data_IF_846118028244
#
_entry.id   IF_846118028244
#
_cell.length_a   1.000
_cell.length_b   1.000
_cell.length_c   1.000
_cell.angle_alpha   90.00
_cell.angle_beta   90.00
_cell.angle_gamma   90.00
#
_symmetry.space_group_name_H-M   'P 1'
#
loop_
_entity.id
_entity.type
_entity.pdbx_description
1 polymer ?
#
# COMPACT_ATOMS: atom_id res chain seq x y z
N UNK A 1 -15.47 16.23 -2.89
CA UNK A 1 -16.46 17.62 -2.25
C UNK A 1 -17.21 18.45 -3.37
N UNK A 2 -16.34 18.81 -4.18
CA UNK A 2 -16.42 18.82 -5.55
C UNK A 2 -18.37 18.76 -6.32
N UNK A 3 -18.08 17.68 -6.48
CA UNK A 3 -19.59 16.92 -6.63
C UNK A 3 -20.75 17.03 -5.55
N UNK A 4 -20.46 17.30 -5.06
CA UNK A 4 -21.73 17.66 -4.18
C UNK A 4 -22.39 18.85 -3.94
N UNK A 5 -21.04 19.98 -4.43
CA UNK A 5 -21.43 21.94 -4.43
C UNK A 5 -22.13 21.95 -5.94
N UNK A 6 -21.56 20.67 -7.22
CA UNK A 6 -22.54 20.89 -8.15
C UNK A 6 -23.33 21.00 -8.37
N UNK A 7 -23.86 19.37 -7.49
CA UNK A 7 -25.23 18.88 -7.25
C UNK A 7 -26.47 19.59 -6.92
N UNK A 8 -25.75 20.40 -5.59
CA UNK A 8 -26.24 21.53 -4.56
C UNK A 8 -26.65 22.38 -5.46
N UNK A 9 -25.77 23.36 -6.15
CA UNK A 9 -25.84 24.39 -7.37
C UNK A 9 -26.90 24.22 -8.22
N UNK A 10 -27.18 22.92 -8.86
CA UNK A 10 -28.21 22.78 -10.02
C UNK A 10 -29.33 22.74 -9.08
N UNK A 11 -29.48 22.18 -7.92
CA UNK A 11 -30.95 22.43 -7.47
C UNK A 11 -31.30 23.47 -6.70
N UNK A 12 -30.62 23.73 -6.29
CA UNK A 12 -30.94 25.48 -5.72
C UNK A 12 -31.21 26.41 -6.85
N UNK A 13 -30.07 26.12 -8.34
CA UNK A 13 -30.75 27.32 -9.45
C UNK A 13 -31.97 26.76 -10.11
N UNK A 14 -32.33 25.61 -9.73
CA UNK A 14 -33.77 24.77 -10.63
C UNK A 14 -34.77 25.43 -9.37
N UNK A 15 -34.52 25.09 -8.27
CA UNK A 15 -35.33 25.43 -6.91
C UNK A 15 -35.86 27.38 -6.97
N UNK A 16 -34.34 28.30 -7.27
CA UNK A 16 -35.11 29.47 -7.08
C UNK A 16 -35.57 30.08 -8.32
N UNK A 17 -35.43 29.26 -9.66
CA UNK A 17 -35.86 29.23 -10.93
C UNK A 17 -37.64 29.11 -10.85
N UNK A 18 -37.78 28.02 -10.15
CA UNK A 18 -39.09 27.92 -9.91
C UNK A 18 -39.98 28.77 -8.81
N UNK A 19 -38.97 29.41 -7.90
CA UNK A 19 -40.20 30.29 -6.92
C UNK A 19 -40.05 32.04 -7.17
N UNK A 20 -39.67 32.02 -8.51
CA UNK A 20 -39.31 33.19 -9.32
C UNK A 20 -40.13 33.61 -10.27
N UNK A 21 -41.02 32.71 -10.97
CA UNK A 21 -42.04 32.54 -11.70
C UNK A 21 -43.83 32.86 -11.49
N UNK A 22 -44.24 34.32 -10.64
CA UNK A 22 -45.42 35.18 -11.11
C UNK A 22 -45.42 35.85 -12.03
N UNK A 23 -45.57 34.97 -13.28
CA UNK A 23 -46.20 35.68 -14.46
C UNK A 23 -46.79 34.37 -15.29
N UNK A 24 -48.23 34.46 -15.86
CA UNK A 24 -48.85 33.67 -16.19
C UNK A 24 -49.35 34.00 -17.65
N UNK A 25 -48.01 34.36 -18.65
CA UNK A 25 -48.39 34.34 -19.84
C UNK A 25 -47.38 33.30 -20.64
N UNK A 26 -46.23 33.05 -20.42
CA UNK A 26 -45.38 31.89 -21.38
C UNK A 26 -45.44 30.57 -21.17
N UNK A 27 -46.76 30.06 -22.08
CA UNK A 27 -46.64 28.58 -21.74
C UNK A 27 -45.76 27.66 -22.90
N UNK A 28 -45.09 28.55 -23.50
CA UNK A 28 -43.91 28.12 -24.24
C UNK A 28 -42.56 28.14 -23.46
N UNK A 29 -42.36 29.38 -22.78
CA UNK A 29 -40.74 29.91 -21.68
C UNK A 29 -41.29 28.64 -20.63
N UNK A 30 -41.96 28.24 -20.05
CA UNK A 30 -41.79 27.26 -19.06
C UNK A 30 -41.58 25.66 -19.76
N UNK A 31 -41.99 25.44 -20.66
CA UNK A 31 -41.26 24.26 -21.63
C UNK A 31 -40.26 24.02 -21.82
N UNK A 32 -40.00 25.88 -22.83
CA UNK A 32 -38.40 25.32 -23.30
C UNK A 32 -37.42 25.34 -21.98
N UNK A 33 -37.87 25.54 -20.87
CA UNK A 33 -36.29 26.02 -20.04
C UNK A 33 -37.04 24.68 -18.63
N UNK A 34 -38.01 24.10 -18.73
CA UNK A 34 -38.09 22.95 -18.18
C UNK A 34 -37.07 21.19 -18.35
N UNK A 35 -37.07 21.31 -19.86
CA UNK A 35 -36.94 20.20 -20.63
C UNK A 35 -35.11 20.54 -20.59
N UNK A 36 -34.83 21.56 -20.55
CA UNK A 36 -32.81 21.44 -20.39
C UNK A 36 -32.67 21.14 -19.00
N UNK A 37 -33.81 21.90 -18.21
CA UNK A 37 -33.52 21.37 -16.35
C UNK A 37 -33.45 20.02 -15.91
N UNK A 38 -34.60 19.33 -16.70
CA UNK A 38 -34.47 18.20 -16.52
C UNK A 38 -33.76 16.81 -17.36
N UNK A 39 -33.02 17.73 -18.30
CA UNK A 39 -32.07 16.68 -19.12
C UNK A 39 -30.66 16.77 -18.26
N UNK A 40 -30.75 18.00 -18.06
CA UNK A 40 -29.15 18.16 -16.84
C UNK A 40 -29.60 17.15 -15.14
N UNK A 41 -30.73 17.27 -15.08
CA UNK A 41 -30.90 16.46 -13.97
C UNK A 41 -30.53 15.02 -13.61
N UNK A 42 -31.17 14.65 -14.88
CA UNK A 42 -30.86 13.39 -15.73
C UNK A 42 -29.16 12.91 -15.93
N UNK A 43 -28.57 14.03 -16.60
CA UNK A 43 -27.36 14.17 -16.72
C UNK A 43 -26.32 13.77 -16.17
N UNK A 44 -26.45 14.47 -14.82
CA UNK A 44 -25.99 14.80 -13.29
C UNK A 44 -26.08 13.24 -12.45
N UNK A 45 -27.56 12.88 -12.81
CA UNK A 45 -27.86 11.58 -11.52
C UNK A 45 -27.41 10.22 -12.35
N UNK A 46 -27.27 10.23 -13.94
CA UNK A 46 -26.04 9.15 -14.36
C UNK A 46 -24.98 9.49 -14.49
N UNK A 47 -24.35 10.27 -15.00
CA UNK A 47 -23.04 10.56 -13.84
C UNK A 47 -22.79 10.22 -12.88
N UNK A 48 -23.68 10.61 -12.08
CA UNK A 48 -23.37 10.32 -10.27
C UNK A 48 -23.46 8.35 -9.71
N UNK A 49 -24.51 8.14 -11.00
CA UNK A 49 -24.71 6.44 -10.64
C UNK A 49 -23.08 5.96 -11.17
N UNK A 50 -23.06 6.39 -12.63
CA UNK A 50 -21.97 5.62 -13.33
C UNK A 50 -20.39 6.24 -11.98
N UNK A 51 -20.13 7.10 -11.61
CA UNK A 51 -19.19 7.24 -10.41
C UNK A 51 -19.38 5.79 -9.42
N UNK A 52 -20.28 6.22 -8.82
CA UNK A 52 -20.66 5.33 -7.76
C UNK A 52 -20.34 3.87 -8.11
N UNK A 53 -20.50 3.73 -9.29
CA UNK A 53 -20.35 2.19 -9.84
C UNK A 53 -18.61 2.19 -9.97
N UNK A 54 -18.12 3.60 -10.69
CA UNK A 54 -16.87 3.19 -11.05
C UNK A 54 -15.55 3.32 -10.10
N UNK A 55 -16.01 4.30 -8.53
CA UNK A 55 -15.31 4.24 -7.18
C UNK A 55 -15.28 3.07 -7.26
N UNK A 56 -16.26 1.69 -6.78
CA UNK A 56 -15.73 0.59 -6.60
C UNK A 56 -14.55 -0.61 -7.23
N UNK A 57 -14.20 0.72 -8.02
CA UNK A 57 -13.05 -0.19 -9.02
C UNK A 57 -11.77 0.74 -8.71
N UNK A 58 -11.70 1.75 -8.18
CA UNK A 58 -11.42 2.58 -7.52
C UNK A 58 -9.59 2.01 -7.32
N UNK A 59 -8.56 1.73 -7.63
CA UNK A 59 -7.46 1.01 -7.27
C UNK A 59 -6.55 2.03 -6.22
N UNK A 60 -6.09 1.27 -4.82
CA UNK A 60 -5.42 1.85 -4.29
C UNK A 60 -4.09 2.74 -5.05
N UNK A 61 -3.99 3.99 -4.94
CA UNK A 61 -2.86 5.10 -5.51
C UNK A 61 -1.42 4.28 -5.62
N UNK A 62 -1.38 4.12 -4.18
CA UNK A 62 0.08 3.88 -3.04
C UNK A 62 0.20 2.43 -3.65
N UNK A 63 -0.19 1.87 -4.39
CA UNK A 63 0.07 0.25 -5.05
C UNK A 63 1.29 0.15 -5.76
N UNK A 64 0.57 0.78 -7.03
CA UNK A 64 1.34 1.08 -8.13
C UNK A 64 2.29 1.55 -8.18
N UNK A 65 2.29 3.42 -7.07
CA UNK A 65 3.64 3.69 -6.53
C UNK A 65 4.58 3.42 -6.08
N UNK A 66 4.51 2.71 -5.78
CA UNK A 66 5.69 1.92 -4.95
C UNK A 66 6.51 1.67 -5.80
N UNK A 67 5.53 0.52 -6.89
CA UNK A 67 6.22 -0.18 -7.83
C UNK A 67 6.79 0.83 -8.54
N UNK A 68 6.44 2.07 -9.36
CA UNK A 68 7.33 2.59 -10.02
C UNK A 68 8.40 3.47 -9.46
N UNK A 69 8.09 4.19 -8.23
CA UNK A 69 9.19 4.30 -7.37
C UNK A 69 10.42 3.28 -7.16
N UNK A 70 10.14 2.34 -6.60
CA UNK A 70 11.19 1.54 -6.31
C UNK A 70 12.28 1.14 -8.02
N UNK A 71 11.29 0.85 -8.63
CA UNK A 71 11.59 0.56 -10.31
C UNK A 71 12.67 2.00 -10.11
N UNK A 72 11.95 2.95 -10.55
CA UNK A 72 13.22 4.07 -10.75
C UNK A 72 14.03 4.40 -9.91
N UNK A 73 14.12 4.02 -8.50
CA UNK A 73 15.50 4.12 -7.91
C UNK A 73 16.09 3.06 -8.13
N UNK A 74 15.96 1.97 -7.90
CA UNK A 74 16.67 0.67 -8.87
C UNK A 74 17.82 1.22 -10.12
N UNK A 75 16.68 1.66 -11.16
CA UNK A 75 16.73 1.56 -12.56
C UNK A 75 18.51 2.07 -12.83
N UNK A 76 19.19 2.52 -12.31
CA UNK A 76 20.57 2.86 -12.23
C UNK A 76 21.43 1.54 -11.88
N UNK A 77 20.84 0.80 -11.06
CA UNK A 77 21.80 -0.51 -10.70
C UNK A 77 21.22 -1.67 -11.05
N UNK A 78 19.99 -1.73 -12.04
CA UNK A 78 19.40 -2.58 -13.21
C UNK A 78 20.17 -2.47 -14.85
N UNK A 79 20.70 -3.55 -14.79
CA UNK A 79 21.34 -3.80 -16.30
C UNK A 79 20.31 -3.22 -17.17
N UNK A 80 20.89 -2.10 -18.57
CA UNK A 80 19.78 -2.26 -19.69
C UNK A 80 19.00 -3.06 -20.04
N UNK A 81 19.54 -4.25 -20.19
CA UNK A 81 18.87 -5.44 -20.47
C UNK A 81 18.37 -6.11 -19.50
N UNK A 82 18.69 -6.40 -18.45
CA UNK A 82 18.12 -6.76 -17.08
C UNK A 82 16.33 -7.06 -17.37
N UNK A 83 16.22 -8.38 -17.33
CA UNK A 83 14.61 -8.19 -16.88
C UNK A 83 14.28 -8.52 -16.04
N UNK A 84 12.89 -7.59 -15.26
CA UNK A 84 12.09 -7.39 -14.35
C UNK A 84 11.17 -7.91 -14.27
N UNK A 85 10.87 -8.75 -13.13
CA UNK A 85 9.65 -9.31 -13.47
C UNK A 85 8.90 -8.69 -11.93
N UNK A 86 7.54 -7.95 -12.20
CA UNK A 86 6.91 -7.65 -11.49
C UNK A 86 5.60 -8.20 -11.28
N UNK A 87 4.77 -8.66 -9.55
CA UNK A 87 3.81 -8.94 -9.48
C UNK A 87 3.03 -7.87 -8.89
N UNK A 88 1.87 -7.52 -9.24
CA UNK A 88 1.16 -7.03 -8.66
C UNK A 88 -0.82 -7.21 -8.17
N UNK A 89 -0.92 -7.63 -7.24
CA UNK A 89 -2.10 -7.65 -6.79
C UNK A 89 -3.10 -6.65 -6.30
N UNK A 90 -4.39 -6.38 -7.04
CA UNK A 90 -4.81 -5.49 -6.74
C UNK A 90 -6.56 -5.95 -6.03
N UNK A 91 -6.98 -7.36 -5.90
CA UNK A 91 -7.75 -7.79 -5.27
C UNK A 91 -7.44 -7.40 -3.63
N UNK A 92 -8.94 -6.69 -2.83
CA UNK A 92 -8.73 -6.17 -1.74
C UNK A 92 -8.29 -7.14 -0.57
N UNK A 93 -7.49 -6.46 0.47
CA UNK A 93 -6.90 -7.42 1.53
C UNK A 93 -7.94 -8.26 2.13
N UNK A 94 -9.01 -7.92 2.11
CA UNK A 94 -10.35 -8.88 2.71
C UNK A 94 -10.71 -9.64 2.05
N UNK A 95 -10.32 -9.92 0.87
CA UNK A 95 -11.12 -11.05 0.06
C UNK A 95 -10.89 -12.48 0.78
N UNK A 96 -12.30 -13.35 0.71
CA UNK A 96 -11.99 -14.39 1.28
C UNK A 96 -10.63 -15.71 0.91
N UNK A 97 -10.50 -15.54 -0.02
CA UNK A 97 -9.03 -16.27 -0.76
C UNK A 97 -8.09 -15.81 0.26
N UNK A 98 -7.30 -14.62 0.70
CA UNK A 98 -6.70 -13.85 1.69
C UNK A 98 -6.83 -14.21 3.46
N UNK A 99 -7.92 -14.91 3.36
CA UNK A 99 -8.64 -15.31 5.15
C UNK A 99 -7.24 -16.51 5.60
N UNK A 100 -6.75 -16.33 6.21
CA UNK A 100 -5.78 -16.81 7.30
C UNK A 100 -6.17 -18.08 7.97
N UNK A 101 -7.14 -17.34 9.03
CA UNK A 101 -8.16 -18.10 9.48
C UNK A 101 -8.86 -16.89 10.54
N UNK A 102 -9.76 -18.30 11.58
CA UNK A 102 -10.71 -16.94 12.00
C UNK A 102 -10.68 -17.64 13.49
N UNK A 103 -10.51 -17.01 14.91
CA UNK A 103 -10.43 -17.09 15.77
C UNK A 103 -10.94 -16.17 17.25
N UNK A 104 -11.39 -16.98 18.36
CA UNK A 104 -11.78 -16.05 19.47
C UNK A 104 -10.92 -15.70 20.17
N UNK A 105 -10.74 -14.20 20.40
CA UNK A 105 -9.29 -13.75 21.16
C UNK A 105 -9.88 -13.93 23.09
N UNK A 106 -8.99 -14.13 23.81
CA UNK A 106 -9.44 -14.14 24.89
C UNK A 106 -10.37 -12.71 25.53
N UNK A 107 -10.48 -11.58 25.17
CA UNK A 107 -11.69 -10.95 25.47
C UNK A 107 -12.20 -10.90 25.07
N UNK A 108 -12.87 -12.43 24.16
CA UNK A 108 -14.23 -12.39 23.83
C UNK A 108 -14.66 -11.69 22.41
N UNK A 109 -13.71 -11.45 21.80
CA UNK A 109 -13.93 -10.87 20.18
C UNK A 109 -13.55 -11.81 18.82
N UNK A 110 -14.31 -11.96 17.98
CA UNK A 110 -14.27 -12.63 17.09
C UNK A 110 -13.48 -12.44 16.35
N UNK A 111 -12.28 -12.63 15.71
CA UNK A 111 -11.20 -12.32 14.29
C UNK A 111 -10.80 -12.79 13.51
N UNK A 112 -10.33 -12.19 12.73
CA UNK A 112 -10.30 -12.38 11.05
C UNK A 112 -9.10 -12.24 10.91
N UNK A 113 -7.94 -13.09 10.32
CA UNK A 113 -6.94 -12.67 10.27
C UNK A 113 -6.60 -13.18 8.52
N UNK A 114 -6.07 -12.04 7.52
CA UNK A 114 -5.81 -12.19 6.26
C UNK A 114 -4.27 -11.49 6.05
N UNK A 115 -4.19 -12.50 4.96
CA UNK A 115 -2.50 -11.90 4.39
C UNK A 115 -2.45 -11.63 3.05
N UNK A 116 -2.58 -10.68 2.68
CA UNK A 116 -2.04 -9.99 0.89
C UNK A 116 -0.88 -9.77 0.60
N UNK A 117 -0.54 -10.87 0.08
CA UNK A 117 1.17 -10.87 -0.85
C UNK A 117 1.10 -10.06 -1.86
N UNK A 118 1.01 -8.89 -2.15
CA UNK A 118 0.51 -8.44 -3.03
C UNK A 118 1.53 -7.33 -3.96
N UNK A 119 2.93 -7.61 -3.26
CA UNK A 119 3.72 -7.05 -4.45
C UNK A 119 4.87 -7.90 -4.46
N UNK A 120 5.36 -7.96 -5.53
CA UNK A 120 7.15 -8.81 -5.83
C UNK A 120 7.32 -7.94 -6.86
N UNK A 121 8.71 -8.09 -6.49
CA UNK A 121 9.83 -7.36 -7.84
C UNK A 121 10.99 -8.32 -7.70
N UNK A 122 11.27 -8.47 -8.75
CA UNK A 122 12.31 -9.97 -8.83
C UNK A 122 12.97 -9.31 -10.51
N UNK A 123 14.57 -8.98 -9.97
CA UNK A 123 15.78 -8.56 -11.04
C UNK A 123 16.81 -8.57 -10.81
N UNK A 124 17.39 -9.13 -11.94
CA UNK A 124 18.97 -9.01 -11.82
C UNK A 124 19.71 -7.68 -11.63
N UNK A 125 21.17 -7.64 -10.65
CA UNK A 125 21.39 -6.36 -10.27
C UNK A 125 22.88 -6.26 -11.59
N UNK A 126 23.07 -5.38 -11.41
CA UNK A 126 24.84 -5.24 -12.51
C UNK A 126 25.88 -5.99 -11.98
N UNK A 127 25.63 -6.30 -10.64
CA UNK A 127 27.16 -7.04 -9.85
C UNK A 127 26.66 -8.43 -10.01
N UNK A 128 25.94 -8.72 -10.69
CA UNK A 128 25.10 -10.67 -10.91
C UNK A 128 24.10 -10.95 -9.70
N UNK A 129 23.72 -10.04 -8.47
CA UNK A 129 23.29 -10.59 -7.72
C UNK A 129 21.52 -10.76 -7.77
N UNK A 130 20.98 -11.77 -7.28
CA UNK A 130 19.86 -11.37 -7.48
C UNK A 130 18.42 -10.86 -6.16
N UNK A 131 18.11 -9.96 -6.83
CA UNK A 131 16.88 -9.07 -6.21
C UNK A 131 15.97 -9.33 -6.14
N UNK A 132 15.38 -9.80 -4.97
CA UNK A 132 13.68 -9.86 -5.01
C UNK A 132 13.27 -8.77 -3.33
N UNK A 133 12.17 -8.34 -3.98
CA UNK A 133 11.52 -7.15 -3.01
C UNK A 133 10.30 -7.68 -2.75
N UNK A 134 10.08 -7.97 -1.79
CA UNK A 134 8.34 -8.20 -1.46
C UNK A 134 7.65 -7.32 -0.35
N UNK A 135 5.97 -6.99 -0.34
CA UNK A 135 5.69 -6.39 0.38
C UNK A 135 4.21 -7.30 0.63
N UNK A 136 4.06 -7.97 1.75
CA UNK A 136 2.69 -8.18 2.09
C UNK A 136 1.99 -7.24 3.52
N UNK A 137 0.93 -6.97 2.84
CA UNK A 137 -0.05 -6.13 3.61
C UNK A 137 -1.20 -7.31 4.85
N UNK A 138 -0.71 -6.92 5.91
CA UNK A 138 -1.93 -7.66 6.91
C UNK A 138 -3.01 -7.09 7.87
N UNK A 139 -3.81 -7.78 8.08
CA UNK A 139 -5.65 -6.68 7.94
C UNK A 139 -5.61 -8.06 9.12
N UNK A 140 -6.49 -7.79 10.09
CA UNK A 140 -6.65 -8.25 11.38
C UNK A 140 -8.29 -7.45 11.65
N UNK A 141 -9.08 -7.88 11.50
CA UNK A 141 -10.63 -7.41 11.48
C UNK A 141 -11.31 -8.37 12.91
N UNK A 142 -11.58 -7.40 13.58
CA UNK A 142 -12.26 -7.86 15.24
C UNK A 142 -13.74 -7.69 15.30
N UNK A 143 -14.64 -8.40 15.46
CA UNK A 143 -15.99 -7.76 15.85
C UNK A 143 -16.27 -8.24 17.11
N UNK A 144 -17.15 -7.49 17.88
CA UNK A 144 -18.09 -8.49 19.18
C UNK A 144 -19.52 -7.71 19.32
N UNK A 145 -19.97 -9.09 19.11
CA UNK A 145 -21.76 -8.58 19.57
C UNK A 145 -22.40 -8.72 20.94
N UNK A 146 -22.45 -7.78 21.67
CA UNK A 146 -22.95 -8.06 22.96
C UNK A 146 -24.49 -7.39 23.28
N UNK A 147 -25.11 -7.69 24.12
CA UNK A 147 -26.55 -7.01 24.77
C UNK A 147 -26.16 -5.53 25.07
N UNK A 148 -26.76 -4.47 25.42
CA UNK A 148 -26.89 -3.82 25.83
C UNK A 148 -27.94 -3.87 26.73
N UNK A 149 -27.33 -2.45 28.14
CA UNK A 149 -28.94 -2.29 29.41
C UNK A 149 -30.24 -2.55 28.63
N UNK A 150 -30.49 -1.36 27.78
CA UNK A 150 -31.61 -1.10 26.80
C UNK A 150 -32.24 -3.06 26.05
N UNK A 151 -31.44 -3.91 26.33
CA UNK A 151 -32.02 -4.81 25.62
C UNK A 151 -31.36 -5.56 24.07
N UNK A 152 -31.20 -3.82 23.61
CA UNK A 152 -30.65 -4.61 22.40
C UNK A 152 -29.17 -4.74 22.30
N UNK A 153 -29.12 -5.55 20.37
CA UNK A 153 -28.20 -5.93 20.27
C UNK A 153 -26.69 -4.97 19.62
N UNK A 154 -25.77 -4.85 20.02
CA UNK A 154 -24.39 -3.70 19.87
C UNK A 154 -23.55 -4.74 19.10
N UNK A 155 -22.93 -4.58 17.80
CA UNK A 155 -21.86 -4.67 17.68
C UNK A 155 -21.07 -3.72 17.11
N UNK A 156 -19.61 -3.95 17.67
CA UNK A 156 -18.41 -3.45 17.87
C UNK A 156 -17.52 -4.00 16.67
N UNK A 157 -16.84 -2.95 15.88
CA UNK A 157 -16.13 -3.37 15.26
C UNK A 157 -14.32 -3.20 15.39
N UNK A 158 -13.40 -3.69 14.83
CA UNK A 158 -11.96 -2.93 15.46
C UNK A 158 -11.19 -3.53 13.83
N UNK A 159 -10.86 -2.42 13.58
CA UNK A 159 -9.42 -3.55 12.26
C UNK A 159 -7.84 -2.51 12.72
N UNK A 160 -7.07 -3.70 12.81
CA UNK A 160 -5.76 -3.25 12.68
C UNK A 160 -5.21 -3.92 11.23
N UNK A 161 -4.18 -2.75 10.96
CA UNK A 161 -3.30 -3.53 9.81
C UNK A 161 -2.26 -3.08 10.01
N UNK A 162 -0.97 -3.64 9.54
CA UNK A 162 0.35 -3.31 9.20
C UNK A 162 1.04 -4.31 7.84
N UNK A 163 1.92 -3.47 7.05
CA UNK A 163 3.19 -4.16 6.59
C UNK A 163 4.29 -4.94 6.69
N UNK A 164 4.58 -5.98 5.98
CA UNK A 164 5.67 -6.74 5.76
C UNK A 164 6.89 -5.76 4.76
N UNK A 165 7.97 -5.41 4.71
CA UNK A 165 8.92 -5.39 3.47
C UNK A 165 9.87 -6.22 3.77
N UNK A 166 9.60 -6.89 2.32
CA UNK A 166 10.97 -7.73 2.39
C UNK A 166 12.08 -7.48 1.00
N UNK A 167 12.83 -7.51 1.92
CA UNK A 167 13.94 -7.43 0.89
C UNK A 167 14.76 -8.72 0.90
N UNK A 168 15.27 -9.61 0.11
CA UNK A 168 16.17 -10.43 -0.37
C UNK A 168 17.15 -10.61 -1.11
N UNK A 169 18.35 -10.63 -1.10
CA UNK A 169 19.53 -10.68 -2.35
C UNK A 169 20.24 -12.14 -2.35
N UNK A 170 20.33 -12.72 -3.07
CA UNK A 170 20.89 -14.12 -3.27
C UNK A 170 22.52 -13.56 -4.16
N UNK A 171 23.46 -14.04 -3.81
CA UNK A 171 24.64 -13.67 -3.81
C UNK A 171 25.89 -14.63 -4.31
N UNK A 172 26.93 -14.72 -4.93
CA UNK A 172 27.89 -15.85 -5.65
C UNK A 172 28.54 -16.21 -3.76
N UNK A 173 28.35 -17.41 -3.48
CA UNK A 173 28.84 -17.24 -2.11
C UNK A 173 30.44 -17.33 -2.26
N UNK A 174 31.12 -17.84 -3.34
CA UNK A 174 32.93 -17.42 -3.20
C UNK A 174 32.71 -16.42 -3.05
N UNK A 175 32.38 -15.59 -3.29
CA UNK A 175 33.07 -13.93 -2.68
C UNK A 175 32.82 -13.77 -1.17
N UNK A 176 31.58 -14.55 -0.67
CA UNK A 176 31.06 -14.15 0.57
C UNK A 176 30.98 -15.61 1.13
N UNK A 177 31.88 -16.07 1.70
CA UNK A 177 32.17 -17.32 2.80
C UNK A 177 31.64 -17.14 4.22
N UNK A 178 31.98 -15.85 4.61
CA UNK A 178 31.58 -15.81 6.03
C UNK A 178 30.45 -14.81 6.29
N UNK A 179 29.34 -14.85 5.77
CA UNK A 179 28.24 -14.04 5.53
C UNK A 179 27.43 -14.45 6.92
N UNK A 180 27.49 -15.41 7.26
CA UNK A 180 26.78 -16.32 8.17
C UNK A 180 26.94 -15.69 9.61
N UNK A 181 28.14 -15.48 9.57
CA UNK A 181 29.32 -15.38 11.16
C UNK A 181 28.55 -13.80 11.42
N UNK A 182 28.28 -13.44 10.39
CA UNK A 182 28.08 -11.73 10.75
C UNK A 182 26.88 -11.12 10.87
N UNK A 183 26.00 -12.18 11.17
CA UNK A 183 24.48 -11.56 11.92
C UNK A 183 24.31 -10.60 12.95
N UNK A 184 24.91 -11.19 13.71
CA UNK A 184 24.86 -10.48 15.21
C UNK A 184 25.63 -9.01 15.32
N UNK A 185 26.44 -8.35 14.52
CA UNK A 185 27.03 -7.14 13.79
C UNK A 185 26.28 -6.60 13.36
N UNK A 186 25.60 -6.65 11.70
CA UNK A 186 24.89 -6.46 10.80
C UNK A 186 23.40 -6.26 11.58
N UNK A 187 22.98 -7.00 12.57
CA UNK A 187 22.40 -6.32 13.12
C UNK A 187 21.79 -5.01 13.60
N UNK A 188 23.18 -4.64 14.64
CA UNK A 188 23.26 -3.52 15.09
C UNK A 188 23.49 -2.34 14.42
N UNK A 189 24.37 -2.84 13.12
CA UNK A 189 24.79 -1.88 12.37
C UNK A 189 23.51 -1.48 11.30
N UNK A 190 22.75 -1.95 11.44
CA UNK A 190 21.33 -1.81 10.10
C UNK A 190 20.87 -0.12 10.19
N UNK A 191 20.93 0.37 9.43
CA UNK A 191 20.04 1.51 9.64
C UNK A 191 19.04 1.42 8.82
N UNK A 192 17.81 1.43 9.46
CA UNK A 192 16.66 1.95 8.90
C UNK A 192 15.85 3.25 9.14
N UNK A 193 14.72 3.73 8.62
CA UNK A 193 13.73 5.04 9.00
C UNK A 193 13.60 4.77 10.44
N UNK A 194 13.68 5.68 11.37
CA UNK A 194 12.87 5.05 12.90
C UNK A 194 11.61 4.43 13.08
N UNK A 195 10.47 4.98 12.04
CA UNK A 195 9.43 4.12 12.65
C UNK A 195 9.11 3.21 11.60
N UNK A 196 10.31 2.31 11.53
CA UNK A 196 10.29 1.04 10.90
C UNK A 196 11.06 -0.21 11.46
N UNK A 197 10.61 -1.52 12.37
CA UNK A 197 11.05 -2.03 12.99
C UNK A 197 11.71 -3.54 12.13
N UNK A 198 12.78 -3.89 12.54
CA UNK A 198 13.47 -4.90 11.71
C UNK A 198 12.70 -6.44 12.78
N UNK A 199 12.50 -6.82 11.85
CA UNK A 199 11.30 -7.70 12.31
C UNK A 199 12.07 -9.16 12.27
N UNK A 200 12.66 -8.91 11.19
CA UNK A 200 13.75 -10.46 11.02
C UNK A 200 14.77 -10.01 9.76
N UNK A 201 15.81 -10.55 10.07
CA UNK A 201 17.51 -10.66 9.69
C UNK A 201 17.43 -12.46 9.48
N UNK A 202 17.98 -12.74 8.10
CA UNK A 202 18.76 -14.05 8.13
C UNK A 202 19.69 -13.65 7.28
N UNK A 203 21.09 -13.56 7.27
CA UNK A 203 22.26 -14.31 6.72
C UNK A 203 22.85 -15.39 6.02
N UNK A 204 22.65 -16.06 5.28
CA UNK A 204 22.99 -17.18 4.93
C UNK A 204 24.49 -17.08 3.79
N UNK A 205 25.25 -17.96 3.71
CA UNK A 205 26.25 -18.45 2.89
C UNK A 205 25.82 -17.46 1.33
N UNK A 206 24.76 -17.69 0.68
CA UNK A 206 24.58 -17.58 -0.66
C UNK A 206 23.22 -16.43 -0.46
N UNK A 207 22.44 -16.30 0.52
CA UNK A 207 21.40 -15.60 0.61
C UNK A 207 21.44 -14.71 1.60
N UNK A 208 20.78 -13.16 1.64
CA UNK A 208 20.42 -12.46 2.50
C UNK A 208 18.87 -12.30 2.57
N UNK A 209 18.19 -12.18 3.47
CA UNK A 209 16.57 -11.88 4.16
C UNK A 209 16.89 -10.81 4.80
N UNK A 210 16.18 -9.87 4.36
CA UNK A 210 15.85 -8.80 5.61
C UNK A 210 14.25 -8.18 5.34
N UNK A 211 13.87 -8.64 6.48
CA UNK A 211 12.08 -8.52 6.78
C UNK A 211 11.79 -7.34 7.70
N UNK A 212 11.16 -6.00 7.69
CA UNK A 212 10.67 -4.92 8.10
C UNK A 212 9.58 -5.10 8.53
N UNK A 213 8.87 -4.65 9.95
CA UNK A 213 7.36 -4.20 10.32
C UNK A 213 7.09 -2.76 10.29
N UNK A 214 6.19 -2.50 9.46
CA UNK A 214 5.89 -1.24 9.04
C UNK A 214 4.24 -1.04 10.03
N UNK A 215 4.41 -0.77 11.08
CA UNK A 215 2.40 -0.82 12.05
C UNK A 215 2.23 0.42 11.91
N UNK A 216 2.68 1.99 11.39
CA UNK A 216 2.05 3.04 11.01
C UNK A 216 1.17 2.09 9.41
N UNK A 217 0.42 3.33 9.28
CA UNK A 217 0.39 3.84 7.68
C UNK A 217 1.32 4.58 6.91
N UNK A 218 1.17 3.69 5.39
CA UNK A 218 2.29 3.63 4.56
C UNK A 218 2.10 4.66 3.64
N UNK A 219 3.10 5.20 2.55
CA UNK A 219 2.77 5.31 1.32
C UNK A 219 3.97 5.62 0.31
N UNK A 220 3.80 6.00 -1.03
CA UNK A 220 4.57 5.59 -1.72
C UNK A 220 4.14 6.68 -2.57
N UNK A 221 3.43 8.05 -1.96
CA UNK A 221 3.54 9.39 -3.28
C UNK A 221 5.08 10.34 -3.38
N UNK A 222 5.09 10.75 -4.20
CA UNK A 222 5.99 11.53 -3.90
C UNK A 222 6.43 12.84 -3.46
N UNK A 223 5.44 13.29 -2.12
CA UNK A 223 5.51 14.05 -1.18
C UNK A 223 4.67 13.03 -0.29
N UNK A 224 5.46 12.41 0.87
CA UNK A 224 4.71 11.50 1.67
C UNK A 224 3.90 12.91 2.40
N UNK A 225 2.97 12.67 2.94
CA UNK A 225 2.36 14.17 3.96
C UNK A 225 1.79 12.88 5.18
N UNK A 226 2.13 13.37 6.29
CA UNK A 226 1.98 13.34 7.61
C UNK A 226 2.63 12.19 8.03
N UNK A 227 2.31 11.64 9.18
CA UNK A 227 3.21 10.29 10.02
C UNK A 227 3.31 9.63 8.86
N UNK A 228 2.72 8.91 7.35
CA UNK A 228 2.94 7.86 7.28
C UNK A 228 4.56 7.58 6.56
N UNK A 229 4.48 6.32 6.74
CA UNK A 229 5.71 5.66 6.63
C UNK A 229 6.27 6.04 5.04
N UNK A 230 7.55 6.55 4.27
CA UNK A 230 8.17 6.21 3.19
C UNK A 230 7.91 4.76 2.61
N UNK A 231 7.16 4.10 2.08
CA UNK A 231 7.86 2.75 1.99
C UNK A 231 8.83 2.62 0.76
N UNK A 232 8.86 3.51 -0.69
CA UNK A 232 10.00 3.42 -1.53
C UNK A 232 11.02 3.59 -0.89
N UNK A 233 11.23 4.77 -0.16
CA UNK A 233 12.47 5.49 1.06
C UNK A 233 13.06 3.80 1.92
N UNK A 234 12.05 3.56 2.82
CA UNK A 234 12.23 1.82 3.38
C UNK A 234 12.88 1.14 2.83
N UNK A 235 12.36 1.15 1.44
CA UNK A 235 12.80 -0.43 0.89
C UNK A 235 14.88 -0.32 0.35
N UNK A 236 14.64 1.00 -0.08
CA UNK A 236 16.07 1.38 -0.92
C UNK A 236 17.50 1.18 1.07
N UNK A 237 16.58 2.01 2.07
CA UNK A 237 17.42 1.40 3.07
C UNK A 237 18.34 0.31 3.57
N UNK A 238 16.97 -0.31 3.26
CA UNK A 238 16.70 -2.27 3.31
C UNK A 238 17.92 -2.42 2.72
N UNK A 239 17.83 -2.27 1.04
CA UNK A 239 19.53 -2.89 0.49
C UNK A 239 20.43 -1.95 0.58
N UNK A 240 20.11 -0.69 0.68
CA UNK A 240 21.45 -0.64 1.21
C UNK A 240 22.18 -0.80 2.82
N UNK A 241 21.43 -1.11 3.31
CA UNK A 241 22.04 -1.64 4.45
C UNK A 241 22.43 -2.93 4.24
N UNK A 242 21.60 -3.46 3.67
CA UNK A 242 22.53 -5.38 3.40
C UNK A 242 23.45 -4.77 2.51
N UNK A 243 23.77 -4.26 1.19
CA UNK A 243 24.93 -3.61 1.00
C UNK A 243 25.89 -3.90 1.32
N UNK A 244 25.92 -2.58 2.50
CA UNK A 244 26.99 -2.03 3.62
C UNK A 244 27.50 -3.45 4.55
N UNK A 245 26.64 -4.44 4.55
CA UNK A 245 26.87 -5.87 5.30
C UNK A 245 28.15 -6.56 4.36
N UNK A 246 27.39 -6.48 3.29
CA UNK A 246 28.57 -6.99 1.87
C UNK A 246 29.87 -6.36 1.47
N UNK A 247 29.59 -5.30 2.08
CA UNK A 247 30.57 -4.35 1.61
C UNK A 247 31.94 -4.66 2.82
N UNK A 248 31.21 -4.40 3.59
CA UNK A 248 32.22 -4.93 5.52
C UNK A 248 32.68 -5.99 5.04
N UNK A 249 31.99 -7.33 5.09
CA UNK A 249 32.83 -9.34 4.18
C UNK A 249 33.29 -8.93 3.74
N UNK A 250 33.54 -8.17 2.63
CA UNK A 250 34.79 -8.42 1.39
C UNK A 250 36.00 -7.10 2.29
N UNK A 251 35.81 -6.37 2.90
CA UNK A 251 37.14 -5.66 3.48
C UNK A 251 37.62 -6.55 4.59
N UNK A 252 36.87 -7.23 4.90
CA UNK A 252 37.50 -8.07 6.43
C UNK A 252 38.32 -9.20 5.44
N UNK A 253 37.38 -9.92 4.86
CA UNK A 253 38.50 -10.90 3.70
C UNK A 253 39.85 -10.44 2.79
N UNK A 254 39.64 -8.90 2.88
CA UNK A 254 40.50 -8.51 2.33
C UNK A 254 41.73 -8.33 2.93
N UNK A 255 41.67 -7.99 4.13
CA UNK A 255 42.06 -7.58 5.45
C UNK A 255 43.03 -8.94 5.87
N UNK A 256 42.52 -9.88 6.02
CA UNK A 256 42.62 -11.50 6.75
C UNK A 256 43.97 -12.10 5.29
N UNK A 257 43.68 -11.81 3.67
CA UNK A 257 44.76 -12.15 2.92
C UNK A 257 45.75 -11.61 3.20
N UNK A 258 46.21 -9.89 3.75
CA UNK A 258 47.02 -9.02 4.13
C UNK A 258 47.59 -9.20 5.12
N UNK A 259 47.34 -10.10 6.44
CA UNK A 259 48.10 -10.39 7.31
C UNK A 259 48.26 -12.08 6.76
#
# INVERSE_FOLDING_TARGET
NSAWVCLAATVAVFIYRMTLDEGLEDALAWRLTLWPGLVLLAGTVGCFVVYLRFRRLDLENRRYTLASQVIHRLRRDIGPDASVRLELDFTPVDSPEKLLGKHTTPSGWEAENFSDPWFSLQTRLLDGTHLRIAMVQRLMKRSRTRRSASGKYKTKHRQDSWALLQVQLRVKAARHQDLALLEPEARQAMRLPGDVAVDKLQLGEDRMFLRTLVEKDWDAGPNVQGDAVDAPKTVVMMLLSLYQVLNYSRQLRQQAKAS
#
